data_IF_744078479390
#
_entry.id   IF_744078479390
#
_cell.length_a   1.000
_cell.length_b   1.000
_cell.length_c   1.000
_cell.angle_alpha   90.00
_cell.angle_beta   90.00
_cell.angle_gamma   90.00
#
_symmetry.space_group_name_H-M   'P 1'
#
loop_
_entity.id
_entity.type
_entity.pdbx_description
1 polymer ?
#
# COMPACT_ATOMS: atom_id res chain seq x y z
N UNK A 1 -7.32 8.02 -13.47
CA UNK A 1 -6.04 8.14 -11.85
C UNK A 1 -7.19 7.75 -10.44
N UNK A 2 -6.59 6.32 -10.06
CA UNK A 2 -6.77 5.63 -9.17
C UNK A 2 -6.96 6.86 -7.41
N UNK A 3 -7.76 6.78 -7.21
CA UNK A 3 -7.81 7.42 -5.69
C UNK A 3 -8.60 6.69 -4.55
N UNK A 4 -7.78 6.21 -3.83
CA UNK A 4 -8.75 5.30 -2.87
C UNK A 4 -9.02 6.24 -1.84
N UNK A 5 -10.31 6.04 -1.46
CA UNK A 5 -11.09 6.91 -0.72
C UNK A 5 -10.39 6.70 0.87
N UNK A 6 -9.86 5.73 1.51
CA UNK A 6 -9.43 5.85 2.79
C UNK A 6 -8.17 6.91 2.76
N UNK A 7 -7.69 7.23 1.62
CA UNK A 7 -6.34 7.92 1.49
C UNK A 7 -6.58 9.55 1.04
N UNK A 8 -8.19 9.20 0.50
CA UNK A 8 -8.51 10.80 0.28
C UNK A 8 -8.90 11.50 1.64
N UNK A 9 -9.89 10.54 2.68
CA UNK A 9 -9.93 10.83 3.63
C UNK A 9 -8.88 11.03 5.05
N UNK A 10 -7.52 11.13 4.38
CA UNK A 10 -6.75 11.73 5.81
C UNK A 10 -6.91 13.21 5.58
N UNK A 11 -7.20 13.77 4.25
CA UNK A 11 -7.36 14.89 3.85
C UNK A 11 -8.69 16.26 4.37
N UNK A 12 -9.94 14.91 4.08
CA UNK A 12 -10.69 15.71 4.28
C UNK A 12 -12.18 14.92 4.72
N UNK A 13 -12.72 15.34 5.66
CA UNK A 13 -13.84 14.47 6.09
C UNK A 13 -15.13 13.79 5.27
N UNK A 14 -14.90 12.68 4.85
CA UNK A 14 -15.47 11.88 3.69
C UNK A 14 -17.29 11.63 4.38
N UNK A 15 -17.92 12.25 5.13
CA UNK A 15 -19.46 12.13 5.35
C UNK A 15 -20.18 12.61 3.97
N UNK A 16 -19.70 12.15 3.15
CA UNK A 16 -20.35 12.36 1.41
C UNK A 16 -20.73 11.28 1.35
N UNK A 17 -22.02 10.90 0.80
CA UNK A 17 -22.51 9.79 0.23
C UNK A 17 -21.49 9.57 -1.33
N UNK A 18 -21.05 7.96 -1.48
CA UNK A 18 -20.40 7.75 -2.24
C UNK A 18 -20.78 8.53 -3.65
N UNK A 19 -21.92 7.69 -3.94
CA UNK A 19 -22.43 8.42 -5.50
C UNK A 19 -22.72 10.44 -5.21
N UNK A 20 -22.92 11.00 -4.37
CA UNK A 20 -22.87 12.01 -4.49
C UNK A 20 -21.67 12.65 -4.55
N UNK A 21 -20.75 12.40 -4.22
CA UNK A 21 -19.20 12.61 -4.18
C UNK A 21 -18.54 12.52 -5.88
N UNK A 22 -19.01 11.06 -6.30
CA UNK A 22 -19.02 10.58 -7.65
C UNK A 22 -19.30 11.67 -8.60
N UNK A 23 -20.67 11.66 -8.35
CA UNK A 23 -21.59 12.51 -9.57
C UNK A 23 -21.23 14.13 -9.40
N UNK A 24 -20.32 14.59 -8.10
CA UNK A 24 -20.28 16.58 -8.03
C UNK A 24 -18.97 16.50 -8.72
N UNK A 25 -17.59 15.54 -8.84
CA UNK A 25 -16.56 15.29 -9.32
C UNK A 25 -17.09 15.10 -10.83
N UNK A 26 -17.77 14.44 -11.18
CA UNK A 26 -17.77 14.32 -12.66
C UNK A 26 -18.57 15.48 -13.54
N UNK A 27 -19.18 16.56 -12.62
CA UNK A 27 -20.29 17.30 -13.36
C UNK A 27 -19.26 18.59 -13.38
N UNK A 28 -18.50 18.44 -12.12
CA UNK A 28 -17.46 19.72 -11.93
C UNK A 28 -15.85 20.06 -12.28
N UNK A 29 -15.26 18.86 -12.45
CA UNK A 29 -14.11 18.81 -12.19
C UNK A 29 -13.41 17.85 -12.92
N UNK A 30 -13.81 16.46 -13.42
CA UNK A 30 -12.84 15.35 -14.05
C UNK A 30 -13.85 13.87 -13.94
N UNK A 31 -14.05 13.32 -15.12
CA UNK A 31 -14.79 12.24 -15.34
C UNK A 31 -14.40 11.23 -14.14
N UNK A 32 -15.64 10.82 -13.70
CA UNK A 32 -14.93 9.63 -12.94
C UNK A 32 -15.52 8.16 -13.74
N UNK A 33 -14.73 8.02 -14.08
CA UNK A 33 -14.64 6.52 -14.90
C UNK A 33 -15.30 5.34 -14.82
N UNK A 34 -15.15 5.09 -13.06
CA UNK A 34 -15.39 4.02 -12.46
C UNK A 34 -15.21 4.26 -10.77
N UNK A 35 -15.49 3.49 -10.15
CA UNK A 35 -15.87 2.97 -8.47
C UNK A 35 -15.59 1.92 -8.64
N UNK A 36 -14.24 1.19 -7.98
CA UNK A 36 -13.49 -0.13 -8.05
C UNK A 36 -13.83 -0.34 -6.73
N UNK A 37 -13.97 -1.38 -5.95
CA UNK A 37 -14.19 -1.94 -4.38
C UNK A 37 -12.29 -2.75 -4.59
N UNK A 38 -12.02 -2.80 -3.89
CA UNK A 38 -10.97 -3.19 -3.69
C UNK A 38 -10.79 -3.90 -2.06
N UNK A 39 -10.30 -5.53 -2.34
CA UNK A 39 -9.61 -6.51 -0.92
C UNK A 39 -11.52 -7.18 -0.75
N UNK A 40 -11.33 -7.40 0.74
CA UNK A 40 -12.45 -7.62 1.09
C UNK A 40 -14.06 -7.25 1.23
N UNK A 41 -15.12 -7.70 0.48
CA UNK A 41 -16.49 -7.28 0.31
C UNK A 41 -17.02 -7.66 1.73
N UNK A 42 -18.12 -6.97 2.33
CA UNK A 42 -18.37 -6.27 3.37
C UNK A 42 -20.06 -7.08 2.94
N UNK A 43 -20.60 -7.84 1.85
CA UNK A 43 -21.66 -8.28 1.54
C UNK A 43 -22.25 -8.82 3.01
N UNK A 44 -22.89 -9.28 3.35
CA UNK A 44 -24.12 -9.53 4.40
C UNK A 44 -23.15 -9.66 5.74
N UNK A 45 -22.29 -8.74 6.07
CA UNK A 45 -21.48 -8.38 7.31
C UNK A 45 -20.45 -9.32 7.11
N UNK A 46 -19.59 -9.62 6.06
CA UNK A 46 -18.51 -10.70 6.18
C UNK A 46 -17.51 -9.95 6.66
N UNK A 47 -17.28 -8.30 6.98
CA UNK A 47 -16.00 -8.19 7.55
C UNK A 47 -15.59 -8.85 9.19
N UNK A 48 -17.29 -8.53 9.76
CA UNK A 48 -17.59 -9.37 10.73
C UNK A 48 -16.85 -10.59 11.12
N UNK A 49 -16.21 -11.66 10.03
CA UNK A 49 -15.68 -12.98 10.11
C UNK A 49 -14.10 -12.64 10.10
N UNK A 50 -13.51 -11.79 9.89
CA UNK A 50 -12.16 -11.25 9.97
C UNK A 50 -11.65 -10.77 11.16
N UNK A 51 -10.93 -11.33 12.03
CA UNK A 51 -10.33 -11.10 13.46
C UNK A 51 -9.02 -11.29 13.88
N UNK A 52 -8.21 -9.90 14.16
CA UNK A 52 -7.13 -10.69 15.01
C UNK A 52 -7.22 -11.78 16.15
N UNK A 53 -6.09 -12.65 15.91
CA UNK A 53 -5.83 -14.04 16.71
C UNK A 53 -4.79 -14.02 17.39
N UNK A 54 -4.52 -14.75 18.20
CA UNK A 54 -3.76 -15.21 19.21
C UNK A 54 -3.31 -16.45 19.30
N UNK A 55 -2.34 -17.21 18.65
CA UNK A 55 -1.30 -18.69 18.35
C UNK A 55 -1.32 -18.85 20.01
N UNK A 56 -2.65 -19.92 20.58
CA UNK A 56 -2.18 -20.58 22.07
C UNK A 56 -1.56 -21.68 21.77
N UNK A 57 -1.16 -21.93 20.57
CA UNK A 57 -0.25 -23.49 20.29
C UNK A 57 -0.40 -23.47 19.04
N UNK A 58 0.79 -23.73 18.53
CA UNK A 58 1.24 -24.44 17.28
C UNK A 58 2.21 -25.34 17.06
N UNK A 59 1.30 -26.89 17.00
CA UNK A 59 2.38 -27.92 17.01
C UNK A 59 2.08 -28.54 15.55
N UNK A 60 3.34 -29.23 15.15
CA UNK A 60 3.01 -30.27 13.71
C UNK A 60 1.77 -31.26 13.40
N UNK A 61 1.62 -30.80 12.32
CA UNK A 61 0.02 -31.96 12.17
C UNK A 61 0.49 -33.56 12.37
N UNK A 62 -0.77 -34.30 12.90
CA UNK A 62 -0.31 -35.57 13.16
C UNK A 62 0.16 -36.33 11.83
N UNK A 63 -0.64 -35.69 10.93
CA UNK A 63 -0.95 -36.91 9.45
C UNK A 63 -0.26 -35.95 8.38
N UNK A 64 0.47 -34.96 8.65
CA UNK A 64 1.20 -34.20 7.61
C UNK A 64 2.30 -33.38 7.93
N UNK A 65 3.48 -33.93 6.93
CA UNK A 65 4.57 -32.98 7.21
C UNK A 65 5.12 -31.55 7.58
N UNK A 66 4.20 -30.64 6.33
CA UNK A 66 3.88 -29.49 5.82
C UNK A 66 3.12 -28.83 6.66
N UNK A 67 2.17 -29.38 7.48
CA UNK A 67 1.01 -28.54 7.90
C UNK A 67 1.17 -28.04 9.39
N UNK A 68 0.53 -27.29 10.26
CA UNK A 68 0.55 -27.09 11.36
C UNK A 68 -0.68 -27.36 11.77
N UNK A 69 -0.73 -27.95 12.68
CA UNK A 69 -2.32 -27.16 13.74
C UNK A 69 -2.01 -26.83 14.68
N UNK A 70 -2.88 -25.55 14.72
CA UNK A 70 -2.91 -24.39 15.53
C UNK A 70 -4.26 -24.29 16.36
N UNK A 71 -3.88 -23.98 17.69
CA UNK A 71 -5.04 -23.45 18.63
C UNK A 71 -4.69 -22.12 18.47
N UNK A 72 -6.10 -21.08 18.06
CA UNK A 72 -6.11 -19.79 17.94
C UNK A 72 -7.26 -19.25 18.98
N UNK A 73 -6.62 -18.24 19.81
CA UNK A 73 -8.16 -17.02 20.13
C UNK A 73 -8.24 -16.50 19.33
N UNK A 74 -9.57 -16.08 19.77
CA UNK A 74 -9.76 -15.34 18.43
C UNK A 74 -11.27 -14.29 19.47
N UNK A 75 -11.19 -14.02 20.87
CA UNK A 75 -12.05 -12.97 21.56
C UNK A 75 -13.09 -13.51 22.08
N UNK A 76 -13.23 -15.21 21.50
CA UNK A 76 -14.56 -15.73 21.92
C UNK A 76 -14.28 -16.99 23.13
N UNK A 77 -15.22 -17.60 23.46
CA UNK A 77 -15.60 -18.05 24.43
C UNK A 77 -13.99 -19.26 24.29
N UNK A 78 -14.17 -20.24 23.82
CA UNK A 78 -13.48 -21.05 22.54
C UNK A 78 -12.44 -21.11 21.57
N UNK A 79 -11.37 -21.36 22.14
CA UNK A 79 -10.07 -21.22 20.92
C UNK A 79 -10.96 -22.07 19.53
N UNK A 80 -9.86 -21.75 18.58
CA UNK A 80 -10.30 -22.14 16.83
C UNK A 80 -9.25 -22.97 16.73
N UNK A 81 -9.89 -24.31 16.37
CA UNK A 81 -8.49 -25.13 15.62
C UNK A 81 -7.95 -24.78 14.35
N UNK A 82 -7.14 -24.65 13.91
CA UNK A 82 -7.25 -24.39 12.54
C UNK A 82 -5.60 -25.09 11.97
N UNK A 83 -5.71 -25.62 11.05
CA UNK A 83 -4.59 -25.91 10.13
C UNK A 83 -4.19 -25.34 9.16
N UNK A 84 -2.87 -24.78 9.33
CA UNK A 84 -2.05 -24.16 8.65
C UNK A 84 -0.90 -24.42 7.77
N UNK A 85 -0.55 -24.00 6.82
CA UNK A 85 0.56 -24.72 5.91
C UNK A 85 2.07 -23.59 6.13
N UNK A 86 1.36 -22.41 6.89
CA UNK A 86 3.04 -21.53 6.93
C UNK A 86 3.58 -21.98 8.19
N UNK A 87 5.23 -21.40 8.20
CA UNK A 87 5.67 -21.94 9.09
C UNK A 87 6.96 -20.15 9.63
N UNK A 88 6.55 -19.42 9.40
CA UNK A 88 7.03 -18.28 9.63
C UNK A 88 6.54 -17.41 11.11
N UNK A 89 5.33 -18.39 11.56
CA UNK A 89 5.11 -17.87 13.19
C UNK A 89 5.04 -19.26 13.69
N UNK A 90 4.52 -19.15 15.39
CA UNK A 90 4.77 -20.42 16.11
C UNK A 90 3.46 -19.86 17.28
N UNK A 91 3.82 -20.84 18.19
CA UNK A 91 2.97 -20.36 19.52
C UNK A 91 3.08 -18.53 20.79
N UNK A 92 2.86 -17.87 20.74
CA UNK A 92 2.48 -16.61 21.23
C UNK A 92 2.47 -15.76 19.93
N UNK A 93 2.52 -15.94 18.61
CA UNK A 93 1.93 -14.77 17.48
C UNK A 93 0.93 -14.09 17.39
N UNK A 94 0.75 -13.33 17.13
CA UNK A 94 -0.36 -12.27 16.79
C UNK A 94 -0.29 -12.73 14.90
N UNK A 95 -1.93 -13.15 14.60
CA UNK A 95 -2.06 -13.00 13.28
C UNK A 95 -3.38 -12.67 12.80
N UNK A 96 -3.55 -12.81 11.74
CA UNK A 96 -4.86 -12.27 10.99
C UNK A 96 -5.69 -13.41 10.41
N UNK A 97 -7.07 -13.82 11.09
CA UNK A 97 -7.71 -15.00 11.19
C UNK A 97 -9.26 -14.89 10.40
N UNK A 98 -9.65 -15.46 9.34
CA UNK A 98 -10.66 -15.75 9.11
C UNK A 98 -11.89 -16.63 9.12
N UNK A 99 -12.88 -16.23 10.08
CA UNK A 99 -13.50 -17.10 10.47
C UNK A 99 -14.48 -18.30 9.68
N UNK A 100 -15.33 -19.68 10.08
CA UNK A 100 -16.31 -19.88 9.09
C UNK A 100 -17.48 -19.35 8.58
N UNK A 101 -17.74 -19.37 7.46
CA UNK A 101 -18.48 -18.27 6.88
C UNK A 101 -17.74 -17.34 5.93
N UNK A 102 -16.41 -17.04 6.24
CA UNK A 102 -15.97 -15.48 5.53
C UNK A 102 -15.82 -15.84 4.41
N UNK A 103 -16.13 -14.73 3.18
CA UNK A 103 -15.73 -15.30 2.01
C UNK A 103 -14.54 -14.24 1.84
N UNK A 104 -13.64 -15.21 1.14
CA UNK A 104 -12.35 -14.79 0.94
C UNK A 104 -12.64 -13.80 -0.69
N UNK A 105 -11.83 -12.90 -1.30
CA UNK A 105 -11.63 -12.27 -2.22
C UNK A 105 -11.37 -13.00 -3.75
N UNK A 106 -11.95 -12.88 -4.53
CA UNK A 106 -12.68 -14.38 -5.80
C UNK A 106 -13.68 -15.06 -5.30
N UNK A 107 -14.47 -15.27 -3.58
CA UNK A 107 -15.62 -15.46 -3.58
C UNK A 107 -15.15 -16.94 -2.95
N UNK A 108 -14.37 -17.18 -2.77
CA UNK A 108 -14.22 -18.33 -1.55
C UNK A 108 -14.64 -18.33 -0.30
N UNK A 109 -15.74 -19.31 0.01
CA UNK A 109 -16.51 -19.53 1.24
C UNK A 109 -16.07 -20.22 2.16
N UNK A 110 -15.18 -19.61 3.18
CA UNK A 110 -14.63 -20.92 4.21
C UNK A 110 -15.65 -21.27 5.27
N UNK A 111 -15.71 -23.11 4.88
CA UNK A 111 -16.35 -24.09 5.75
C UNK A 111 -15.46 -24.71 6.81
N UNK A 112 -16.05 -25.41 7.56
CA UNK A 112 -15.05 -26.10 8.63
C UNK A 112 -14.98 -27.60 7.63
N UNK A 113 -13.89 -27.93 8.14
CA UNK A 113 -13.48 -28.75 7.09
C UNK A 113 -12.11 -29.79 7.59
N UNK A 114 -12.10 -31.13 7.42
CA UNK A 114 -11.52 -31.78 7.97
C UNK A 114 -10.38 -31.82 6.78
N UNK A 115 -9.21 -31.51 7.44
CA UNK A 115 -7.61 -31.69 6.53
C UNK A 115 -7.19 -32.69 7.26
N UNK A 116 -6.92 -33.52 6.50
CA UNK A 116 -5.72 -34.96 6.84
C UNK A 116 -6.35 -35.32 7.95
N UNK A 117 -7.66 -35.13 8.26
CA UNK A 117 -8.32 -36.02 9.18
C UNK A 117 -8.17 -35.29 11.02
N UNK A 118 -7.69 -34.03 10.82
CA UNK A 118 -8.29 -33.00 11.82
C UNK A 118 -8.88 -32.30 11.51
N UNK A 119 -9.90 -31.46 12.12
CA UNK A 119 -10.72 -30.28 11.79
C UNK A 119 -9.85 -28.93 11.56
N UNK A 120 -10.29 -27.84 10.35
CA UNK A 120 -9.87 -26.92 10.28
C UNK A 120 -11.29 -26.24 10.46
N UNK A 121 -11.23 -25.02 11.70
CA UNK A 121 -12.27 -24.10 11.68
C UNK A 121 -12.14 -22.61 11.42
N UNK A 122 -11.60 -22.38 10.43
CA UNK A 122 -11.33 -21.33 9.36
C UNK A 122 -9.74 -21.11 8.99
N UNK A 123 -9.35 -19.99 8.64
CA UNK A 123 -7.86 -19.92 8.09
C UNK A 123 -6.91 -18.65 9.00
N UNK A 124 -6.19 -19.11 8.95
CA UNK A 124 -4.75 -17.74 9.03
C UNK A 124 -4.48 -17.20 7.58
N UNK A 125 -4.69 -16.11 7.53
CA UNK A 125 -4.67 -15.39 6.21
C UNK A 125 -3.53 -15.04 6.07
N UNK A 126 -2.89 -15.12 4.82
CA UNK A 126 -1.64 -14.58 3.83
C UNK A 126 -1.84 -13.30 3.65
N UNK A 127 -1.25 -12.43 2.69
CA UNK A 127 -1.57 -11.18 2.05
C UNK A 127 -2.18 -11.15 0.73
N UNK A 128 -1.96 -12.62 -0.06
CA UNK A 128 -2.37 -12.95 -0.66
C UNK A 128 -3.54 -13.00 -0.89
N UNK A 129 -4.09 -13.53 0.29
CA UNK A 129 -5.31 -14.58 0.34
C UNK A 129 -6.95 -13.19 0.98
N UNK A 130 -6.02 -11.68 1.25
CA UNK A 130 -6.67 -10.66 1.75
C UNK A 130 -6.69 -9.61 0.19
N UNK A 131 -5.40 -9.75 -0.91
CA UNK A 131 -5.54 -9.00 -2.16
C UNK A 131 -4.80 -7.96 -1.23
N UNK A 132 -3.74 -8.04 -0.22
CA UNK A 132 -3.01 -7.25 0.33
C UNK A 132 -1.42 -6.91 -0.14
N UNK A 133 -1.12 -7.85 -0.99
CA UNK A 133 0.58 -8.35 -1.66
C UNK A 133 0.49 -9.90 -1.81
N UNK A 134 1.80 -9.49 -3.08
CA UNK A 134 1.84 -10.60 -3.42
C UNK A 134 2.55 -12.16 -2.62
N UNK A 135 2.92 -11.59 -1.62
CA UNK A 135 3.46 -12.65 -0.96
C UNK A 135 2.24 -14.01 -0.37
N UNK A 136 2.85 -15.20 -0.93
CA UNK A 136 2.24 -16.22 -0.56
C UNK A 136 2.98 -16.98 0.53
N UNK A 137 4.03 -16.82 0.77
CA UNK A 137 5.22 -17.52 1.64
C UNK A 137 4.80 -18.11 2.86
N UNK A 138 4.53 -16.95 3.87
CA UNK A 138 3.86 -17.18 4.90
C UNK A 138 2.42 -16.86 5.16
N UNK A 139 1.96 -16.29 6.51
CA UNK A 139 0.69 -16.11 6.80
C UNK A 139 1.59 -14.35 7.23
N UNK A 140 0.64 -13.39 7.85
CA UNK A 140 0.35 -11.99 8.59
C UNK A 140 0.80 -12.30 9.48
N UNK A 141 2.06 -12.05 9.64
CA UNK A 141 1.94 -11.77 11.29
C UNK A 141 1.84 -10.07 11.96
N UNK A 142 1.19 -9.96 13.09
CA UNK A 142 0.99 -8.44 13.02
C UNK A 142 1.77 -8.51 14.62
N UNK A 143 2.30 -6.95 14.47
CA UNK A 143 3.36 -6.18 15.91
C UNK A 143 2.56 -6.49 17.06
N UNK A 144 1.09 -6.27 16.98
CA UNK A 144 0.30 -5.99 18.23
C UNK A 144 -1.42 -6.51 18.06
N UNK A 145 -2.29 -6.75 19.00
CA UNK A 145 -3.52 -6.56 18.83
C UNK A 145 -4.02 -7.82 19.49
N UNK A 146 -5.34 -6.98 20.18
CA UNK A 146 -6.24 -7.96 20.98
C UNK A 146 -6.95 -9.21 20.03
N UNK A 147 -6.97 -10.41 20.40
CA UNK A 147 -7.82 -11.25 19.88
C UNK A 147 -9.70 -10.94 19.64
N UNK A 148 -10.03 -11.22 18.78
CA UNK A 148 -10.99 -10.61 18.35
C UNK A 148 -11.00 -9.06 18.07
N UNK A 149 -10.34 -8.38 18.01
CA UNK A 149 -10.29 -7.23 17.05
C UNK A 149 -10.89 -7.03 15.79
N UNK A 150 -11.78 -6.81 15.27
CA UNK A 150 -12.27 -6.27 13.89
C UNK A 150 -10.74 -6.00 13.13
N UNK A 151 -10.60 -7.23 12.06
CA UNK A 151 -9.02 -6.97 11.22
C UNK A 151 -9.01 -5.71 10.68
N UNK A 152 -10.27 -5.57 10.03
CA UNK A 152 -10.54 -3.70 9.60
C UNK A 152 -9.86 -2.79 9.95
N UNK A 153 -10.03 -3.19 11.53
CA UNK A 153 -9.47 -2.21 12.49
C UNK A 153 -8.06 -1.77 12.65
N UNK A 154 -7.24 -2.84 11.96
CA UNK A 154 -5.78 -2.73 12.02
C UNK A 154 -5.24 -3.48 10.67
N UNK A 155 -5.56 -3.57 9.54
CA UNK A 155 -5.35 -3.94 8.22
C UNK A 155 -6.17 -3.14 7.63
N UNK A 156 -6.13 -2.70 6.13
CA UNK A 156 -6.60 -2.07 5.21
C UNK A 156 -7.25 -3.07 4.39
N UNK A 157 -8.61 -4.12 5.00
CA UNK A 157 -9.37 -4.90 4.24
C UNK A 157 -9.49 -4.51 3.15
N UNK A 158 -10.53 -3.36 2.94
CA UNK A 158 -11.26 -3.20 1.87
C UNK A 158 -10.90 -1.52 1.95
N UNK A 159 -10.98 -1.28 0.16
CA UNK A 159 -10.92 0.36 0.22
C UNK A 159 -11.75 0.66 -0.89
N UNK A 160 -12.36 1.60 -1.35
CA UNK A 160 -12.98 2.33 -2.46
C UNK A 160 -12.12 3.22 -3.32
N UNK A 161 -12.38 2.80 -4.97
CA UNK A 161 -11.08 3.57 -5.69
C UNK A 161 -11.91 4.48 -6.55
N UNK A 162 -12.15 5.54 -6.51
CA UNK A 162 -12.52 6.29 -7.61
C UNK A 162 -11.77 6.43 -8.69
N UNK A 163 -11.47 5.70 -10.11
CA UNK A 163 -11.26 6.57 -10.71
C UNK A 163 -11.03 7.52 -11.79
N UNK A 164 -10.49 8.71 -11.67
CA UNK A 164 -10.76 9.70 -12.17
C UNK A 164 -9.73 9.95 -13.92
N UNK A 165 -10.79 9.92 -14.53
CA UNK A 165 -9.74 10.51 -16.01
C UNK A 165 -9.26 12.32 -16.12
N UNK A 166 -8.34 12.74 -15.36
CA UNK A 166 -7.79 13.96 -15.78
C UNK A 166 -7.48 14.43 -16.69
N UNK A 167 -8.02 15.85 -17.51
CA UNK A 167 -7.49 16.48 -18.52
C UNK A 167 -6.71 17.31 -18.49
N UNK A 168 -5.23 17.22 -19.59
CA UNK A 168 -4.11 18.14 -19.31
C UNK A 168 -4.04 19.65 -18.93
N UNK A 169 -5.26 20.09 -18.67
CA UNK A 169 -5.28 21.28 -17.92
C UNK A 169 -5.58 21.37 -16.49
N UNK A 170 -5.05 20.33 -15.97
CA UNK A 170 -5.64 20.15 -14.44
C UNK A 170 -4.59 18.78 -13.89
N UNK A 171 -2.92 19.50 -13.67
CA UNK A 171 -1.75 18.62 -13.36
C UNK A 171 -2.51 18.74 -11.99
N UNK A 172 -2.76 19.80 -11.44
CA UNK A 172 -3.04 19.63 -9.90
C UNK A 172 -3.89 18.17 -9.45
N UNK A 173 -4.70 17.70 -9.96
CA UNK A 173 -5.41 16.86 -9.94
C UNK A 173 -4.24 15.35 -10.16
N UNK A 174 -4.25 15.28 -10.06
CA UNK A 174 -2.83 14.16 -10.63
C UNK A 174 -2.01 13.77 -9.37
N UNK A 175 -2.87 14.04 -7.77
CA UNK A 175 -2.27 13.75 -6.80
C UNK A 175 -3.40 13.70 -5.83
N UNK A 176 -3.38 13.03 -4.31
CA UNK A 176 -4.50 12.96 -4.36
C UNK A 176 -4.94 13.98 -2.97
N UNK A 177 -3.78 14.38 -2.75
CA UNK A 177 -4.29 15.71 -1.98
C UNK A 177 -4.50 17.07 -2.86
N UNK A 178 -4.28 16.88 -4.06
CA UNK A 178 -4.97 17.90 -4.87
C UNK A 178 -6.42 17.63 -5.51
N UNK A 179 -6.70 16.11 -5.76
CA UNK A 179 -8.26 15.57 -5.31
C UNK A 179 -8.56 15.97 -3.87
N UNK A 180 -8.46 15.84 -3.19
CA UNK A 180 -9.12 16.03 -1.78
C UNK A 180 -9.04 17.81 -1.63
N UNK A 181 -8.20 18.71 -2.20
CA UNK A 181 -8.57 20.05 -2.12
C UNK A 181 -9.70 20.94 -3.02
N UNK A 182 -9.82 19.90 -4.42
CA UNK A 182 -11.12 20.01 -4.99
C UNK A 182 -12.44 19.76 -4.04
N UNK A 183 -12.31 18.34 -3.77
CA UNK A 183 -13.57 17.73 -2.98
C UNK A 183 -13.68 18.72 -1.43
N UNK A 184 -12.42 19.10 -1.03
CA UNK A 184 -12.73 20.40 -0.05
C UNK A 184 -13.61 21.55 -0.48
N UNK A 185 -13.10 22.09 -1.87
CA UNK A 185 -13.82 23.14 -2.44
C UNK A 185 -15.58 23.49 -3.25
N UNK A 186 -15.63 22.01 -3.40
CA UNK A 186 -16.76 21.61 -3.43
C UNK A 186 -18.17 21.35 -2.68
N UNK A 187 -17.26 20.57 -1.94
CA UNK A 187 -18.32 20.69 -0.91
C UNK A 187 -18.54 21.42 0.82
N UNK A 188 -17.53 22.56 0.18
CA UNK A 188 -17.40 23.30 1.85
C UNK A 188 -16.60 22.70 2.71
N UNK A 189 -16.25 21.48 2.71
CA UNK A 189 -14.96 21.00 3.98
C UNK A 189 -13.92 21.54 4.41
N UNK A 190 -13.35 21.71 5.29
CA UNK A 190 -12.09 22.00 5.48
C UNK A 190 -10.80 21.04 5.09
N UNK A 191 -9.98 21.33 4.75
CA UNK A 191 -8.67 20.75 4.17
C UNK A 191 -7.63 20.82 5.34
N UNK A 192 -7.19 19.54 5.17
CA UNK A 192 -5.82 18.78 6.16
C UNK A 192 -4.89 19.89 5.45
N UNK A 193 -3.73 20.46 6.50
CA UNK A 193 -2.73 20.58 6.00
C UNK A 193 -1.64 19.72 5.23
N UNK A 194 -1.30 20.00 4.29
CA UNK A 194 -0.13 18.93 3.25
C UNK A 194 0.41 18.49 4.29
N UNK A 195 0.54 17.49 4.23
CA UNK A 195 1.39 15.91 4.77
C UNK A 195 3.18 16.38 4.95
N UNK A 196 3.41 15.74 6.12
CA UNK A 196 4.77 16.51 5.92
C UNK A 196 5.38 17.45 7.20
N UNK A 197 6.45 17.29 7.75
CA UNK A 197 7.34 18.28 8.22
C UNK A 197 8.77 18.02 7.77
N UNK A 198 9.31 19.38 7.62
CA UNK A 198 10.94 20.02 7.16
C UNK A 198 11.61 19.09 8.38
N UNK A 199 12.06 17.58 8.17
CA UNK A 199 13.34 17.13 9.05
C UNK A 199 14.37 18.25 9.22
N UNK A 200 15.07 18.06 10.60
CA UNK A 200 15.98 18.87 10.79
C UNK A 200 17.51 18.09 9.89
N UNK A 201 17.92 18.70 9.59
CA UNK A 201 19.38 18.18 9.25
C UNK A 201 19.91 17.53 10.17
N UNK A 202 20.64 16.20 9.32
CA UNK A 202 21.26 15.32 10.87
C UNK A 202 22.66 14.88 9.80
N UNK A 203 23.50 15.47 10.56
CA UNK A 203 24.79 15.54 10.04
C UNK A 203 25.27 16.91 8.87
N UNK A 204 26.56 17.24 8.66
CA UNK A 204 26.75 18.38 7.67
C UNK A 204 26.75 18.09 5.76
N UNK A 205 26.67 16.36 5.74
CA UNK A 205 26.81 15.67 4.56
C UNK A 205 26.02 16.76 3.90
N UNK A 206 26.78 17.55 2.23
CA UNK A 206 26.06 18.18 1.71
C UNK A 206 25.68 17.14 0.03
N UNK A 207 24.77 17.27 -0.78
CA UNK A 207 24.54 16.23 -1.72
C UNK A 207 25.05 17.47 -2.94
N UNK A 208 26.29 16.97 -3.49
CA UNK A 208 26.77 18.16 -4.75
C UNK A 208 26.19 17.84 -5.87
N UNK A 209 25.10 19.13 -6.00
CA UNK A 209 24.22 19.03 -7.24
C UNK A 209 25.20 20.39 -8.01
N UNK A 210 24.87 20.27 -9.24
CA UNK A 210 25.52 21.53 -10.05
C UNK A 210 23.56 21.77 -11.41
N UNK A 211 23.43 22.56 -11.37
CA UNK A 211 22.39 22.68 -12.90
C UNK A 211 23.04 23.28 -13.43
N UNK A 212 23.66 23.00 -15.13
CA UNK A 212 23.92 23.54 -16.08
C UNK A 212 23.16 23.87 -16.78
N UNK A 213 21.91 23.21 -16.56
CA UNK A 213 20.61 23.98 -17.63
C UNK A 213 19.39 24.40 -16.75
N UNK A 214 19.36 25.64 -16.42
CA UNK A 214 18.59 26.16 -15.54
C UNK A 214 17.27 26.25 -16.35
N UNK A 215 17.17 26.57 -17.68
CA UNK A 215 15.93 27.27 -18.13
C UNK A 215 15.28 25.60 -18.33
N UNK A 216 16.10 24.50 -18.16
CA UNK A 216 15.11 22.90 -18.28
C UNK A 216 15.12 22.56 -16.81
N UNK A 217 15.96 23.08 -16.04
CA UNK A 217 15.42 22.37 -14.38
C UNK A 217 15.83 24.05 -13.70
N UNK A 218 14.73 24.42 -13.00
CA UNK A 218 15.01 25.88 -12.31
C UNK A 218 15.44 25.72 -11.01
N UNK A 219 15.16 24.22 -10.31
CA UNK A 219 15.33 23.51 -9.16
C UNK A 219 15.57 22.43 -9.07
N UNK A 220 16.39 21.91 -8.50
CA UNK A 220 16.72 20.40 -8.14
C UNK A 220 17.22 20.60 -6.51
N UNK A 221 16.18 19.31 -5.90
CA UNK A 221 16.68 19.60 -4.49
C UNK A 221 17.11 17.78 -4.16
N UNK A 222 18.08 17.83 -3.26
CA UNK A 222 19.05 16.45 -3.11
C UNK A 222 19.01 16.47 -1.66
N UNK A 223 18.69 15.26 -0.85
CA UNK A 223 19.12 14.76 0.45
C UNK A 223 19.86 13.67 0.41
N UNK A 224 20.55 13.30 1.37
CA UNK A 224 21.70 11.99 1.32
C UNK A 224 20.89 11.60 2.50
N UNK A 225 20.35 9.96 2.51
CA UNK A 225 20.00 9.39 3.79
C UNK A 225 21.01 7.95 3.56
N UNK A 226 21.54 7.79 5.08
CA UNK A 226 22.63 6.94 5.11
C UNK A 226 21.61 5.80 6.02
N UNK A 227 22.44 4.39 6.03
CA UNK A 227 22.19 3.52 6.57
C UNK A 227 20.73 2.70 6.38
N UNK A 228 20.15 2.78 5.10
CA UNK A 228 18.87 2.51 4.63
C UNK A 228 18.68 1.09 4.49
N UNK A 229 18.33 0.22 4.95
CA UNK A 229 17.77 -1.05 4.66
C UNK A 229 16.82 -1.27 3.63
N UNK A 230 17.12 -1.83 2.43
CA UNK A 230 16.26 -2.04 1.33
C UNK A 230 15.60 -3.22 2.24
N UNK A 231 14.01 -3.51 2.10
CA UNK A 231 13.11 -4.21 2.47
C UNK A 231 11.82 -4.12 1.66
N UNK A 232 10.76 -4.80 1.82
CA UNK A 232 9.48 -4.90 1.52
C UNK A 232 8.89 -2.77 2.31
N UNK A 233 8.31 -2.65 1.99
CA UNK A 233 7.03 -1.83 2.32
C UNK A 233 6.25 -2.20 3.55
N UNK A 234 6.32 -1.40 4.54
CA UNK A 234 5.07 -1.18 5.28
C UNK A 234 3.75 -1.86 4.91
N UNK A 235 2.77 -2.73 5.57
CA UNK A 235 1.40 -3.04 4.74
C UNK A 235 0.62 -2.00 4.40
N UNK A 236 0.33 -1.13 4.91
CA UNK A 236 -0.36 -0.18 5.14
C UNK A 236 0.08 0.62 3.60
N UNK A 237 1.42 0.90 3.33
CA UNK A 237 1.64 1.55 2.52
C UNK A 237 1.62 1.08 1.19
N UNK A 238 1.84 -0.21 1.06
CA UNK A 238 1.63 -1.10 0.11
C UNK A 238 0.71 -1.15 -0.46
N UNK A 239 -0.74 -1.57 0.44
CA UNK A 239 -2.39 -1.45 -0.18
C UNK A 239 -3.05 -0.45 -0.62
N UNK A 240 -2.46 0.96 0.05
CA UNK A 240 -2.30 2.39 -0.83
C UNK A 240 -2.03 2.61 -1.86
N UNK A 241 -0.35 1.71 -1.86
CA UNK A 241 0.14 1.74 -3.69
C UNK A 241 -0.82 0.94 -4.97
N UNK A 242 -1.07 -0.31 -4.34
CA UNK A 242 -2.22 -1.10 -4.91
C UNK A 242 -3.63 -0.41 -5.42
N UNK A 243 -3.89 -0.16 -4.17
CA UNK A 243 -5.40 0.69 -4.58
C UNK A 243 -5.08 1.45 -5.74
N UNK A 244 -4.15 2.54 -5.78
CA UNK A 244 -3.59 3.60 -6.39
C UNK A 244 -3.21 3.33 -7.51
N UNK A 245 -3.35 1.52 -8.57
CA UNK A 245 -2.84 1.18 -8.98
C UNK A 245 -1.32 1.24 -9.00
N UNK A 246 -0.29 0.75 -8.79
CA UNK A 246 0.82 1.03 -8.67
C UNK A 246 1.98 0.13 -7.83
N UNK A 247 2.12 -1.02 -8.28
CA UNK A 247 2.50 -2.32 -8.13
C UNK A 247 4.14 -1.97 -6.82
N UNK A 248 3.61 -2.18 -5.55
CA UNK A 248 5.12 -2.19 -4.38
C UNK A 248 6.56 -2.68 -5.27
N UNK A 249 7.10 -2.34 -4.97
CA UNK A 249 9.05 -2.70 -5.04
C UNK A 249 9.48 -3.21 -4.06
N UNK A 250 9.64 -1.81 -3.36
CA UNK A 250 10.82 -2.27 -2.23
C UNK A 250 10.27 -0.68 -1.19
N UNK A 251 10.70 -0.80 -0.27
CA UNK A 251 10.56 0.35 0.77
C UNK A 251 10.92 1.66 0.17
N UNK A 252 12.56 1.58 -0.39
CA UNK A 252 12.36 3.29 -0.99
C UNK A 252 12.05 3.77 -2.70
N UNK A 253 11.69 2.48 -3.22
CA UNK A 253 10.76 3.13 -4.41
C UNK A 253 9.54 3.37 -3.89
N UNK A 254 8.88 2.51 -3.75
CA UNK A 254 7.24 2.63 -2.91
C UNK A 254 6.99 4.42 -2.01
N UNK A 255 8.30 4.49 -1.12
CA UNK A 255 8.31 5.81 -0.49
C UNK A 255 8.36 7.34 -1.29
N UNK A 256 8.76 6.85 -2.75
CA UNK A 256 9.25 7.78 -3.78
C UNK A 256 7.81 7.82 -4.37
N UNK A 257 7.32 7.21 -4.96
CA UNK A 257 5.63 6.24 -5.21
C UNK A 257 4.39 6.80 -4.39
N UNK A 258 5.26 7.14 -3.01
CA UNK A 258 3.55 7.43 -2.65
C UNK A 258 3.73 8.78 -2.65
N UNK A 259 4.71 9.41 -2.53
CA UNK A 259 5.10 11.12 -2.44
C UNK A 259 4.40 11.31 -3.35
N UNK A 260 4.60 10.92 -4.89
CA UNK A 260 4.44 11.26 -6.00
C UNK A 260 2.80 11.01 -6.48
N UNK A 261 1.78 10.04 -5.62
CA UNK A 261 0.95 10.19 -6.04
C UNK A 261 0.05 10.35 -4.59
N UNK A 262 0.85 10.83 -3.71
CA UNK A 262 0.13 11.62 -2.74
C UNK A 262 -0.05 13.48 -2.79
N UNK A 263 1.32 13.68 -3.07
CA UNK A 263 1.48 15.15 -3.78
C UNK A 263 1.68 15.91 -5.00
N UNK A 264 1.85 14.63 -5.94
CA UNK A 264 1.77 15.40 -7.19
C UNK A 264 3.25 15.83 -7.73
N UNK A 265 4.49 15.39 -6.97
CA UNK A 265 5.95 15.41 -6.84
C UNK A 265 6.61 14.44 -7.33
N UNK A 266 6.85 13.91 -8.33
CA UNK A 266 7.41 12.41 -8.81
C UNK A 266 9.17 13.29 -8.09
N UNK A 267 9.82 11.94 -7.39
CA UNK A 267 10.94 11.82 -6.61
C UNK A 267 11.72 11.01 -7.40
N UNK A 268 12.98 10.67 -6.87
CA UNK A 268 13.62 9.76 -7.60
C UNK A 268 14.67 9.28 -6.60
N UNK A 269 15.41 7.91 -6.49
CA UNK A 269 16.35 8.00 -5.23
C UNK A 269 17.63 7.41 -5.80
N UNK A 270 18.96 7.47 -5.78
CA UNK A 270 20.33 7.17 -6.33
C UNK A 270 20.69 6.34 -5.11
N UNK A 271 21.74 5.22 -5.76
CA UNK A 271 22.30 4.65 -4.83
C UNK A 271 24.22 5.84 -4.80
N UNK A 272 23.90 6.38 -3.64
CA UNK A 272 25.41 7.29 -3.76
C UNK A 272 26.26 6.73 -4.15
N UNK A 273 26.68 5.62 -3.72
CA UNK A 273 27.51 4.90 -3.95
C UNK A 273 28.29 4.65 -5.24
N UNK A 274 27.61 4.44 -6.09
CA UNK A 274 26.66 4.19 -7.89
C UNK A 274 27.33 5.58 -8.31
N UNK A 275 27.29 6.66 -7.77
CA UNK A 275 27.60 7.80 -8.63
C UNK A 275 29.05 8.05 -8.73
N UNK A 276 29.39 8.45 -10.02
CA UNK A 276 31.01 9.16 -10.61
C UNK A 276 31.28 10.39 -9.74
N UNK A 277 31.94 10.39 -8.72
CA UNK A 277 32.67 11.44 -8.48
C UNK A 277 31.72 11.96 -7.50
N UNK A 278 30.88 11.33 -7.09
CA UNK A 278 30.35 12.13 -6.18
C UNK A 278 29.17 12.71 -6.06
N UNK A 279 28.49 13.65 -7.47
CA UNK A 279 27.91 14.58 -7.28
C UNK A 279 26.83 14.41 -8.63
N UNK A 280 26.11 14.77 -8.50
CA UNK A 280 24.66 15.01 -9.77
C UNK A 280 25.06 16.30 -10.75
N UNK A 281 25.48 16.26 -11.77
CA UNK A 281 24.94 17.44 -12.79
C UNK A 281 23.74 17.26 -13.91
N UNK A 282 23.08 18.21 -13.67
CA UNK A 282 22.01 18.23 -14.47
C UNK A 282 22.33 18.92 -15.82
N UNK A 283 21.85 18.28 -16.98
CA UNK A 283 22.31 19.21 -18.35
C UNK A 283 21.73 18.53 -19.47
N UNK A 284 21.71 18.65 -20.33
CA UNK A 284 21.19 18.57 -21.51
C UNK A 284 22.63 17.43 -22.04
N UNK A 285 21.74 16.65 -23.10
CA UNK A 285 22.17 15.51 -23.34
C UNK A 285 23.38 16.10 -24.73
N UNK A 286 24.47 15.42 -24.55
CA UNK A 286 25.21 16.11 -26.00
C UNK A 286 24.80 14.52 -27.19
N UNK A 287 25.27 15.37 -28.21
CA UNK A 287 25.33 14.44 -29.70
C UNK A 287 25.68 13.12 -29.57
N UNK A 288 24.77 12.37 -29.67
CA UNK A 288 25.32 10.64 -29.58
C UNK A 288 25.55 9.82 -28.25
N UNK A 289 25.02 11.27 -26.96
CA UNK A 289 24.74 10.35 -26.15
C UNK A 289 24.40 9.23 -25.86
N UNK A 290 24.25 7.99 -24.91
CA UNK A 290 22.94 6.95 -24.92
C UNK A 290 22.68 7.07 -23.16
N UNK A 291 21.79 6.13 -23.53
CA UNK A 291 21.63 6.37 -21.45
C UNK A 291 21.00 4.80 -22.22
N UNK A 292 20.98 3.80 -20.73
CA UNK A 292 20.79 2.63 -20.20
C UNK A 292 19.62 2.69 -19.35
N UNK A 293 18.23 2.59 -19.47
CA UNK A 293 17.72 3.06 -18.33
C UNK A 293 16.77 1.96 -17.48
N UNK A 294 15.84 1.64 -16.36
CA UNK A 294 16.02 1.29 -15.44
C UNK A 294 14.95 -0.27 -15.86
N UNK A 295 14.68 -0.46 -17.26
CA UNK A 295 13.90 -1.49 -18.00
C UNK A 295 14.85 -2.12 -18.60
N UNK A 296 16.60 -2.14 -18.61
CA UNK A 296 18.00 -2.42 -19.32
C UNK A 296 17.96 -2.08 -20.42
N UNK A 297 17.03 -1.44 -21.25
CA UNK A 297 16.70 -0.72 -22.49
C UNK A 297 17.95 0.31 -22.86
N UNK A 298 18.75 0.30 -23.91
CA UNK A 298 19.92 1.48 -24.14
C UNK A 298 18.79 2.55 -25.05
N UNK A 299 18.98 3.45 -24.92
CA UNK A 299 18.26 4.69 -25.31
C UNK A 299 19.62 5.76 -26.16
N UNK A 300 19.45 6.18 -27.51
CA UNK A 300 19.92 7.20 -27.80
C UNK A 300 19.09 8.70 -27.85
N UNK A 301 20.01 9.75 -26.96
CA UNK A 301 19.73 11.02 -26.18
C UNK A 301 19.29 11.68 -27.31
N UNK A 302 18.36 12.61 -27.36
CA UNK A 302 18.42 13.92 -28.52
C UNK A 302 18.82 15.24 -27.25
N UNK A 303 19.62 15.53 -28.39
CA UNK A 303 20.40 17.01 -27.37
C UNK A 303 19.48 18.31 -27.50
N UNK A 304 18.28 18.68 -28.00
CA UNK A 304 17.25 19.21 -27.92
C UNK A 304 16.72 19.83 -26.75
#
# INVERSE_FOLDING_TARGET
MRVPLSWLGDYVDLDIPLDDLAARLDTSTAVVAGIEHHGVSDDDGNLGLFRVGRVLEAKKHPNADRLQLCVVDVGESEPYQIVCGAWNFGTGATVAVALPGATLPGGLVLERRKLRGEESAGMILSEQELELGQDHTGIIVLDDGEPGTPLGDVLPLQDVVLDLEITGNRPDLLSVYGVAREVAALFRLDLASPPGRDPAPVGNELVDVTIEDFDGCPRYIGRLLRDVRIGPSPLWLRARLDAAGMRPISNVVDATNYVMLGLGNPLHAFDQTTLAGGKIVVRRARPGEKLRTLDGVERDLDPS
#
